data_IF_770848126052
#
_entry.id   IF_770848126052
#
_cell.length_a   1.000
_cell.length_b   1.000
_cell.length_c   1.000
_cell.angle_alpha   90.00
_cell.angle_beta   90.00
_cell.angle_gamma   90.00
#
_symmetry.space_group_name_H-M   'P 1'
#
loop_
_entity.id
_entity.type
_entity.pdbx_description
1 polymer ?
#
# COMPACT_ATOMS: atom_id res chain seq x y z
N UNK A 1 11.42 18.48 19.94
CA UNK A 1 10.79 17.47 19.13
C UNK A 1 11.07 16.64 19.92
N UNK A 2 9.93 15.63 20.76
CA UNK A 2 10.62 14.90 21.56
C UNK A 2 10.81 13.34 20.09
N UNK A 3 11.28 12.14 20.57
CA UNK A 3 11.66 10.81 20.21
C UNK A 3 10.56 10.56 19.29
N UNK A 4 9.33 10.61 20.41
CA UNK A 4 8.10 10.11 19.62
C UNK A 4 7.67 10.87 18.34
N UNK A 5 7.36 11.83 18.46
CA UNK A 5 7.02 12.87 17.12
C UNK A 5 8.17 12.87 16.43
N UNK A 6 9.57 12.58 16.08
CA UNK A 6 10.30 12.40 15.17
C UNK A 6 9.96 10.81 14.58
N UNK A 7 9.37 10.06 14.72
CA UNK A 7 9.12 9.01 14.54
C UNK A 7 7.96 8.85 13.91
N UNK A 8 6.51 9.67 14.64
CA UNK A 8 5.54 9.66 13.73
C UNK A 8 5.52 10.53 12.58
N UNK A 9 6.76 11.41 12.92
CA UNK A 9 6.24 12.19 10.85
C UNK A 9 7.37 11.30 10.05
N UNK A 10 8.53 10.71 10.56
CA UNK A 10 9.06 10.21 9.77
C UNK A 10 8.13 8.35 8.99
N UNK A 11 7.07 8.43 9.58
CA UNK A 11 6.08 7.33 9.00
C UNK A 11 5.29 7.95 7.67
N UNK A 12 4.84 9.33 8.31
CA UNK A 12 3.93 10.11 7.27
C UNK A 12 4.65 10.12 6.02
N UNK A 13 5.88 10.80 6.18
CA UNK A 13 7.32 10.99 4.87
C UNK A 13 7.46 9.75 4.57
N UNK A 14 7.41 8.81 4.68
CA UNK A 14 7.45 7.43 4.04
C UNK A 14 6.55 6.90 3.59
N UNK A 15 4.87 7.06 4.20
CA UNK A 15 3.83 6.93 3.74
C UNK A 15 3.73 7.61 1.99
N UNK A 16 3.77 9.09 2.38
CA UNK A 16 4.06 9.87 1.27
C UNK A 16 5.00 9.58 0.23
N UNK A 17 6.01 8.98 0.33
CA UNK A 17 7.13 8.95 -0.86
C UNK A 17 6.73 7.37 -1.28
N UNK A 18 5.69 6.71 -0.72
CA UNK A 18 5.37 5.72 -1.43
C UNK A 18 4.14 5.75 -2.43
N UNK A 19 3.38 6.55 -1.66
CA UNK A 19 1.91 6.88 -2.69
C UNK A 19 2.37 8.03 -3.69
N UNK A 20 3.51 8.53 -4.01
CA UNK A 20 3.94 9.71 -5.04
C UNK A 20 4.77 8.37 -5.67
N UNK A 21 5.54 7.23 -5.68
CA UNK A 21 6.09 6.62 -6.25
C UNK A 21 4.91 5.59 -6.91
N UNK A 22 3.69 5.50 -6.44
CA UNK A 22 2.68 4.79 -6.95
C UNK A 22 1.84 5.67 -8.35
N UNK A 23 2.77 7.01 -8.57
CA UNK A 23 1.73 8.04 -9.26
C UNK A 23 0.68 8.79 -8.58
N UNK A 24 0.93 8.65 -7.32
CA UNK A 24 -0.25 9.90 -6.84
C UNK A 24 -1.70 10.15 -6.94
N UNK A 25 -1.85 9.03 -7.46
CA UNK A 25 -3.60 9.41 -7.80
C UNK A 25 -4.03 7.34 -7.80
N UNK A 26 -5.52 7.45 -7.84
CA UNK A 26 -6.04 6.04 -7.98
C UNK A 26 -6.08 5.55 -9.42
N UNK A 27 -5.61 4.58 -9.27
CA UNK A 27 -5.27 3.23 -10.43
C UNK A 27 -6.59 3.07 -11.42
N UNK A 28 -7.44 3.50 -10.91
CA UNK A 28 -8.99 3.31 -11.67
C UNK A 28 -9.86 3.99 -12.16
N UNK A 29 -9.45 5.41 -11.53
CA UNK A 29 -10.45 6.71 -11.76
C UNK A 29 -9.91 7.66 -11.49
N UNK A 30 -8.41 7.91 -11.76
CA UNK A 30 -7.32 9.01 -11.25
C UNK A 30 -7.69 10.23 -9.82
N UNK A 31 -8.46 9.40 -9.54
CA UNK A 31 -8.31 10.46 -8.12
C UNK A 31 -7.19 10.70 -7.49
N UNK A 32 -6.84 11.92 -7.01
CA UNK A 32 -5.78 12.11 -5.63
C UNK A 32 -6.28 11.91 -4.11
N UNK A 33 -7.63 11.95 -3.88
CA UNK A 33 -8.05 12.12 -2.68
C UNK A 33 -8.31 10.62 -2.03
N UNK A 34 -8.62 10.97 -0.98
CA UNK A 34 -8.62 9.23 -0.29
C UNK A 34 -8.16 8.11 -0.44
N UNK A 35 -6.67 8.34 -0.81
CA UNK A 35 -5.71 7.08 -1.55
C UNK A 35 -5.64 6.34 -0.28
N UNK A 36 -5.82 4.67 -1.29
CA UNK A 36 -5.38 3.46 0.53
C UNK A 36 -4.27 2.80 -1.05
N UNK A 37 -3.85 1.80 0.47
CA UNK A 37 -3.01 0.67 -0.43
C UNK A 37 -3.80 -0.15 -0.85
N UNK A 38 -4.19 -1.11 -2.19
CA UNK A 38 -4.86 -1.91 -2.46
C UNK A 38 -3.70 -3.16 -2.75
N UNK A 39 -4.27 -3.84 -2.06
CA UNK A 39 -2.85 -5.27 -2.47
C UNK A 39 -3.59 -5.82 -3.75
N UNK A 40 -3.31 -6.41 -4.74
CA UNK A 40 -3.79 -6.68 -5.57
C UNK A 40 -4.09 -8.00 -5.90
N UNK A 41 -3.29 -9.08 -4.88
CA UNK A 41 -3.76 -10.27 -4.20
C UNK A 41 -3.69 -10.57 -3.24
N UNK A 42 -4.19 -11.48 -2.08
CA UNK A 42 -4.02 -11.93 -0.86
C UNK A 42 -3.02 -12.02 -0.36
N UNK A 43 -2.92 -11.14 1.03
CA UNK A 43 -1.74 -10.74 1.41
C UNK A 43 -1.52 -11.62 2.37
N UNK A 44 -0.22 -12.07 2.61
CA UNK A 44 -0.18 -12.92 3.61
C UNK A 44 -0.32 -13.11 5.18
N UNK A 45 0.17 -11.46 5.46
CA UNK A 45 0.01 -11.36 6.71
C UNK A 45 -1.14 -10.58 7.20
N UNK A 46 -1.22 -10.26 8.72
CA UNK A 46 -2.64 -10.06 9.32
C UNK A 46 -2.12 -8.39 9.45
N UNK A 47 -2.76 -7.31 8.96
CA UNK A 47 -2.55 -5.82 9.36
C UNK A 47 -3.14 -6.12 10.62
N UNK A 48 -3.86 -5.76 11.34
CA UNK A 48 -4.06 -6.16 12.75
C UNK A 48 -3.47 -7.02 13.76
N UNK A 49 -2.69 -7.69 13.28
CA UNK A 49 -1.44 -7.89 14.05
C UNK A 49 0.09 -7.75 13.99
N UNK A 50 -0.20 -6.42 13.05
CA UNK A 50 1.11 -6.11 12.44
C UNK A 50 1.98 -4.99 13.05
N UNK A 51 2.66 -4.47 13.47
CA UNK A 51 3.00 -2.90 13.81
C UNK A 51 2.62 -2.00 13.07
N UNK A 52 2.67 -0.89 13.18
CA UNK A 52 2.53 0.31 11.76
C UNK A 52 3.77 0.19 11.45
N UNK A 53 5.20 0.47 11.90
CA UNK A 53 6.23 0.34 11.35
C UNK A 53 6.72 -0.94 10.27
N UNK A 54 6.20 -2.16 10.77
CA UNK A 54 6.23 -3.38 10.27
C UNK A 54 5.80 -3.33 9.02
N UNK A 55 4.14 -2.58 9.11
CA UNK A 55 3.16 -2.54 7.87
C UNK A 55 3.56 -1.75 7.13
N UNK A 56 4.26 -0.52 7.51
CA UNK A 56 4.25 0.57 6.38
C UNK A 56 5.97 -0.24 5.46
N UNK A 57 6.66 -1.29 6.57
CA UNK A 57 8.06 -2.04 5.37
C UNK A 57 7.49 -2.99 4.59
N UNK A 58 6.04 -3.61 5.05
CA UNK A 58 5.94 -4.51 3.92
C UNK A 58 5.08 -3.97 2.91
N UNK A 59 4.57 -2.56 2.82
CA UNK A 59 3.63 -2.09 1.76
C UNK A 59 4.95 -1.80 0.72
N UNK A 60 5.91 -1.38 0.89
CA UNK A 60 7.49 -0.74 0.56
C UNK A 60 7.95 -2.26 -0.52
N UNK A 61 7.84 -3.27 0.62
CA UNK A 61 8.42 -4.44 -0.23
C UNK A 61 7.23 -4.86 -1.24
N UNK A 62 5.86 -5.09 -0.39
CA UNK A 62 5.20 -5.21 -1.37
C UNK A 62 4.55 -4.41 -2.94
N UNK A 63 5.23 -3.34 -3.07
CA UNK A 63 5.65 -1.72 -4.63
C UNK A 63 6.46 -2.72 -4.77
N UNK A 64 7.61 -2.74 -4.32
CA UNK A 64 8.77 -3.37 -5.25
C UNK A 64 8.19 -4.53 -6.15
N UNK A 65 7.57 -5.44 -5.67
CA UNK A 65 7.29 -6.68 -5.79
C UNK A 65 5.79 -6.32 -7.07
N UNK A 66 5.15 -5.39 -7.21
CA UNK A 66 4.31 -5.25 -8.13
C UNK A 66 2.72 -5.77 -7.29
N UNK A 67 2.67 -5.81 -6.08
CA UNK A 67 1.64 -6.76 -4.98
C UNK A 67 0.15 -5.50 -4.82
N UNK A 68 0.88 -4.39 -5.27
CA UNK A 68 0.02 -3.27 -4.37
C UNK A 68 0.07 -2.10 -5.40
N UNK A 69 -0.92 -1.54 -5.25
CA UNK A 69 -1.58 -0.39 -6.10
C UNK A 69 -2.10 0.79 -5.62
N UNK A 70 -2.72 2.16 -5.72
CA UNK A 70 -2.94 2.68 -5.39
C UNK A 70 -4.73 2.59 -5.72
N UNK A 71 -5.75 2.60 -4.86
CA UNK A 71 -6.91 3.53 -5.50
C UNK A 71 -7.95 4.43 -4.32
N UNK A 72 -8.44 5.06 -4.79
CA UNK A 72 -9.87 5.79 -3.54
C UNK A 72 -10.75 5.35 -3.07
N UNK A 73 -10.77 5.50 -1.58
CA UNK A 73 -12.06 4.95 -0.84
C UNK A 73 -13.01 4.20 -1.38
N UNK A 74 -13.55 4.46 -2.67
CA UNK A 74 -14.72 4.35 -3.11
C UNK A 74 -14.54 3.17 -4.37
N UNK A 75 -13.41 3.39 -5.11
CA UNK A 75 -12.87 1.89 -6.17
C UNK A 75 -12.15 1.14 -4.97
N UNK A 76 -11.21 0.89 -3.88
CA UNK A 76 -10.52 0.16 -2.76
C UNK A 76 -12.21 -0.78 -2.03
N UNK A 77 -13.21 0.32 -2.13
CA UNK A 77 -14.18 -0.62 -1.31
C UNK A 77 -15.25 -1.11 -2.39
N UNK A 78 -15.57 -1.22 -4.04
CA UNK A 78 -15.88 -1.68 -4.66
C UNK A 78 -14.83 -3.00 -5.02
N UNK A 79 -13.58 -2.84 -5.22
CA UNK A 79 -12.74 -3.85 -5.24
C UNK A 79 -12.48 -4.94 -4.41
N UNK A 80 -13.05 -4.49 -3.15
CA UNK A 80 -13.01 -5.58 -2.34
C UNK A 80 -12.03 -6.08 -1.38
N UNK A 81 -11.95 -7.46 -1.15
CA UNK A 81 -10.72 -8.36 -0.40
C UNK A 81 -10.32 -8.87 -1.62
N UNK A 82 -9.40 -9.22 -2.24
CA UNK A 82 -8.43 -10.18 -3.33
C UNK A 82 -8.47 -11.34 -2.71
N UNK A 83 -9.39 -12.45 -3.52
CA UNK A 83 -9.32 -13.63 -3.15
C UNK A 83 -8.39 -14.49 -3.69
N UNK A 84 -7.55 -14.25 -4.45
CA UNK A 84 -6.35 -14.78 -5.50
C UNK A 84 -5.18 -14.81 -4.50
N UNK A 85 -3.93 -15.73 -4.09
CA UNK A 85 -2.98 -15.59 -3.74
C UNK A 85 -1.85 -14.75 -5.17
N UNK A 86 -0.59 -14.37 -4.24
CA UNK A 86 -0.10 -13.74 -5.86
C UNK A 86 0.81 -15.17 -6.36
N UNK A 87 0.95 -14.38 -7.49
CA UNK A 87 1.59 -15.85 -8.55
C UNK A 87 2.75 -15.62 -7.74
N UNK A 88 2.98 -17.12 -7.76
CA UNK A 88 4.44 -18.09 -7.35
C UNK A 88 5.73 -17.58 -8.03
N UNK A 89 6.98 -16.79 -8.61
CA UNK A 89 7.58 -17.08 -9.24
C UNK A 89 7.48 -16.54 -10.66
N UNK A 90 6.33 -15.22 -11.35
CA UNK A 90 6.81 -14.78 -12.72
C UNK A 90 6.95 -13.70 -12.62
N UNK A 91 7.66 -12.99 -13.01
CA UNK A 91 7.94 -11.46 -13.73
C UNK A 91 6.74 -10.89 -13.67
N UNK A 92 5.95 -10.44 -12.60
CA UNK A 92 4.87 -9.13 -13.12
C UNK A 92 5.48 -8.72 -14.59
N UNK A 93 4.86 -8.37 -15.69
CA UNK A 93 5.28 -7.10 -16.90
C UNK A 93 4.69 -6.74 -16.24
N UNK A 94 5.46 -5.13 -16.04
CA UNK A 94 5.30 -3.69 -16.40
C UNK A 94 4.35 -3.02 -17.43
#
# INVERSE_FOLDING_TARGET
>A
MSSHERKVEGYKIRRRILTQAMGGKCSQCESTEELEFHHLYQREWVASKTSRWSRQRQYEEEFDNGLLTLLCADCNKRAGKPSSPAPQGEEVPF
#
